data_IF_905743588793
#
_entry.id   IF_905743588793
#
_cell.length_a   1.000
_cell.length_b   1.000
_cell.length_c   1.000
_cell.angle_alpha   90.00
_cell.angle_beta   90.00
_cell.angle_gamma   90.00
#
_symmetry.space_group_name_H-M   'P 1'
#
loop_
_entity.id
_entity.type
_entity.pdbx_description
1 polymer ?
#
# COMPACT_ATOMS: atom_id res chain seq x y z
N UNK A 1 11.00 -9.57 -7.91
CA UNK A 1 11.92 -8.73 -7.67
C UNK A 1 13.04 -8.43 -9.13
N UNK A 2 12.99 -7.15 -9.39
CA UNK A 2 13.63 -6.78 -10.47
C UNK A 2 14.98 -6.47 -9.34
N UNK A 3 16.25 -6.43 -9.31
CA UNK A 3 17.48 -6.21 -8.97
C UNK A 3 17.83 -4.85 -9.09
N UNK A 4 17.42 -4.33 -10.48
CA UNK A 4 17.83 -3.12 -10.05
C UNK A 4 16.13 -1.97 -9.73
N UNK A 5 15.49 -2.32 -9.05
CA UNK A 5 14.94 -1.69 -8.04
C UNK A 5 15.71 -1.47 -7.06
N UNK A 6 16.98 -1.86 -6.78
CA UNK A 6 17.31 -2.08 -5.28
C UNK A 6 19.00 -1.28 -5.87
N UNK A 7 19.30 -1.49 -7.22
CA UNK A 7 20.86 -0.50 -7.54
C UNK A 7 21.14 -2.07 -8.06
N UNK A 8 21.30 -2.60 -8.02
CA UNK A 8 22.42 -3.82 -8.08
C UNK A 8 22.34 -4.47 -9.89
N UNK A 9 23.36 -4.98 -10.45
CA UNK A 9 23.65 -5.24 -11.22
C UNK A 9 22.76 -7.24 -11.88
N UNK A 10 22.97 -7.78 -10.46
CA UNK A 10 22.84 -9.39 -10.05
C UNK A 10 23.00 -9.68 -8.94
N UNK A 11 22.72 -10.65 -8.15
CA UNK A 11 22.90 -11.39 -6.82
C UNK A 11 21.67 -10.28 -6.18
N UNK A 12 21.05 -11.50 -5.32
CA UNK A 12 19.91 -11.56 -4.40
C UNK A 12 20.45 -11.10 -3.21
N UNK A 13 21.10 -10.01 -2.59
CA UNK A 13 21.30 -10.07 -1.20
C UNK A 13 20.44 -9.72 -0.21
N UNK A 14 19.51 -9.69 -0.19
CA UNK A 14 18.66 -9.84 0.40
C UNK A 14 18.37 -11.43 1.16
N UNK A 15 17.90 -11.34 2.48
CA UNK A 15 17.64 -12.44 3.77
C UNK A 15 16.42 -12.65 3.73
N UNK A 16 15.94 -13.80 3.64
CA UNK A 16 14.33 -13.96 3.93
C UNK A 16 14.21 -14.20 5.66
N UNK A 17 12.70 -13.52 5.80
CA UNK A 17 12.22 -13.30 7.35
C UNK A 17 11.26 -14.37 7.52
N UNK A 18 11.40 -14.74 8.88
CA UNK A 18 10.68 -15.21 9.46
C UNK A 18 9.02 -14.77 9.67
N UNK A 19 7.70 -15.71 9.42
CA UNK A 19 6.64 -15.07 10.12
C UNK A 19 6.69 -14.17 11.63
N UNK A 20 7.28 -14.59 12.34
CA UNK A 20 7.49 -14.23 13.47
C UNK A 20 7.74 -13.49 13.58
N UNK A 21 8.86 -12.21 12.99
CA UNK A 21 9.11 -10.97 12.50
C UNK A 21 7.83 -10.40 11.27
N UNK A 22 7.72 -11.21 10.31
CA UNK A 22 6.95 -9.97 10.11
C UNK A 22 5.65 -9.35 10.86
N UNK A 23 4.85 -10.31 11.50
CA UNK A 23 3.72 -10.01 12.33
C UNK A 23 3.88 -9.05 13.12
N UNK A 24 5.29 -8.48 13.53
CA UNK A 24 5.82 -7.69 14.64
C UNK A 24 5.07 -6.34 13.91
N UNK A 25 4.84 -6.59 12.48
CA UNK A 25 4.29 -5.27 12.07
C UNK A 25 3.00 -5.10 12.00
N UNK A 26 2.81 -4.19 12.27
CA UNK A 26 0.85 -3.76 11.86
C UNK A 26 0.60 -4.33 10.42
N UNK A 27 -0.58 -4.53 9.98
CA UNK A 27 -0.79 -5.24 8.75
C UNK A 27 -1.13 -4.46 7.25
N UNK A 28 -0.78 -3.21 7.74
CA UNK A 28 -0.25 -1.93 7.00
C UNK A 28 0.79 -1.57 6.73
N UNK A 29 2.17 -2.64 6.02
CA UNK A 29 3.30 -2.77 5.87
C UNK A 29 3.38 -2.00 4.32
N UNK A 30 2.96 -0.86 3.90
CA UNK A 30 2.87 -0.37 2.65
C UNK A 30 1.53 1.33 2.83
N UNK A 31 1.04 1.39 4.18
CA UNK A 31 0.51 2.74 3.70
C UNK A 31 -1.02 1.83 3.78
N UNK A 32 -1.30 0.83 2.47
CA UNK A 32 -2.48 0.56 2.14
C UNK A 32 -3.31 -0.01 3.29
N UNK A 33 -4.45 0.50 3.45
CA UNK A 33 -5.79 0.30 4.33
C UNK A 33 -6.98 -0.64 3.37
N UNK A 34 -7.17 -0.21 1.86
CA UNK A 34 -7.54 -1.08 1.19
C UNK A 34 -6.93 -0.65 -0.20
N UNK A 35 -6.91 -1.70 -1.13
CA UNK A 35 -6.29 -1.93 -2.12
C UNK A 35 -7.07 -1.97 -3.49
N UNK A 36 -6.83 -0.93 -4.25
CA UNK A 36 -7.80 -1.48 -5.36
C UNK A 36 -7.62 -2.47 -6.08
N UNK A 37 -9.08 -2.78 -6.95
CA UNK A 37 -8.79 -4.34 -7.43
C UNK A 37 -9.20 -3.88 -9.14
N UNK A 38 -8.38 -4.21 -9.77
CA UNK A 38 -8.18 -4.27 -11.56
C UNK A 38 -9.73 -4.81 -12.04
N UNK A 39 -10.10 -5.93 -11.81
CA UNK A 39 -11.28 -5.92 -11.57
C UNK A 39 -11.33 -7.03 -12.82
N UNK A 40 -12.74 -7.90 -13.33
CA UNK A 40 -12.64 -8.40 -15.01
C UNK A 40 -12.41 -7.61 -16.07
N UNK A 41 -11.95 -6.53 -16.15
CA UNK A 41 -12.82 -5.40 -16.69
C UNK A 41 -12.11 -5.42 -18.77
N UNK A 42 -12.07 -6.81 -19.16
CA UNK A 42 -11.17 -6.89 -20.48
C UNK A 42 -12.17 -7.62 -21.62
N UNK A 43 -13.06 -7.74 -21.28
CA UNK A 43 -14.23 -8.81 -22.56
C UNK A 43 -15.26 -7.84 -22.85
N UNK A 44 -15.56 -6.90 -21.90
CA UNK A 44 -16.88 -6.03 -22.59
C UNK A 44 -17.25 -5.47 -23.84
N UNK A 45 -18.24 -5.51 -24.45
CA UNK A 45 -18.39 -4.90 -25.37
C UNK A 45 -17.96 -2.91 -25.62
N UNK A 46 -17.59 -2.57 -26.14
CA UNK A 46 -17.53 -1.50 -26.66
C UNK A 46 -17.83 -0.54 -27.58
N UNK A 47 -18.20 0.75 -27.43
CA UNK A 47 -18.05 2.36 -28.37
C UNK A 47 -16.85 3.16 -27.76
N UNK A 48 -16.52 3.74 -28.93
CA UNK A 48 -15.58 4.61 -28.34
C UNK A 48 -15.78 6.15 -28.70
N UNK A 49 -15.30 6.82 -27.92
CA UNK A 49 -15.38 8.62 -28.13
C UNK A 49 -14.61 8.98 -28.15
N UNK A 50 -14.19 9.28 -30.04
CA UNK A 50 -12.82 10.26 -30.60
C UNK A 50 -13.76 11.17 -30.50
N UNK A 51 -12.81 12.47 -29.87
CA UNK A 51 -12.59 13.88 -30.16
C UNK A 51 -11.56 14.63 -29.52
N UNK A 52 -11.69 15.82 -29.13
CA UNK A 52 -10.61 16.84 -29.14
C UNK A 52 -9.80 16.56 -28.01
N UNK A 53 -10.16 15.96 -26.87
CA UNK A 53 -9.53 15.70 -25.83
C UNK A 53 -8.19 15.08 -26.36
N UNK A 54 -8.45 13.74 -27.42
CA UNK A 54 -7.41 13.17 -27.69
C UNK A 54 -6.66 13.35 -29.12
N UNK A 55 -6.66 14.96 -29.53
CA UNK A 55 -6.67 15.35 -31.00
C UNK A 55 -7.35 14.50 -32.13
N UNK A 56 -8.39 14.31 -31.53
CA UNK A 56 -9.86 13.16 -32.75
C UNK A 56 -8.70 11.96 -33.61
N UNK A 57 -7.72 11.52 -32.49
CA UNK A 57 -7.26 9.88 -33.05
C UNK A 57 -8.27 9.01 -32.40
N UNK A 58 -8.60 8.59 -33.45
CA UNK A 58 -10.06 7.29 -33.00
C UNK A 58 -9.23 5.88 -33.39
N UNK A 59 -7.97 5.49 -32.99
CA UNK A 59 -7.40 4.52 -32.97
C UNK A 59 -6.87 4.88 -31.22
N UNK A 60 -6.99 5.54 -30.65
CA UNK A 60 -7.02 5.76 -29.43
C UNK A 60 -8.23 5.12 -28.69
N UNK A 61 -8.44 3.88 -28.20
CA UNK A 61 -8.94 3.05 -27.61
C UNK A 61 -9.51 2.95 -26.61
N UNK A 62 -8.68 4.22 -24.82
CA UNK A 62 -8.71 3.94 -23.82
C UNK A 62 -9.96 5.00 -23.60
N UNK A 63 -10.48 5.70 -24.30
CA UNK A 63 -11.77 6.59 -24.09
C UNK A 63 -12.65 5.70 -24.45
N UNK A 64 -13.11 4.63 -24.30
CA UNK A 64 -13.97 3.78 -24.72
C UNK A 64 -14.84 3.81 -23.93
N UNK A 65 -16.31 3.55 -23.85
CA UNK A 65 -17.42 2.98 -22.97
C UNK A 65 -17.78 1.57 -23.06
N UNK A 66 -18.30 0.86 -21.76
CA UNK A 66 -18.58 -0.35 -22.33
C UNK A 66 -19.75 -0.91 -21.75
N UNK A 67 -20.34 -1.95 -22.12
CA UNK A 67 -21.37 -2.67 -22.14
C UNK A 67 -21.51 -3.74 -21.42
N UNK A 68 -21.65 -3.76 -19.70
CA UNK A 68 -21.51 -4.93 -19.23
C UNK A 68 -22.33 -6.12 -18.74
N UNK A 69 -23.74 -5.57 -19.57
CA UNK A 69 -25.01 -5.92 -19.88
C UNK A 69 -24.56 -6.75 -21.27
N UNK A 70 -23.92 -6.34 -22.09
CA UNK A 70 -23.78 -6.61 -23.60
C UNK A 70 -25.37 -6.31 -23.89
N UNK A 71 -25.96 -5.20 -23.43
CA UNK A 71 -27.53 -5.19 -23.84
C UNK A 71 -27.51 -3.76 -24.63
N UNK A 72 -26.44 -2.96 -25.58
CA UNK A 72 -26.33 -2.25 -26.28
C UNK A 72 -26.32 -1.00 -25.56
N UNK A 73 -26.35 -0.80 -24.23
CA UNK A 73 -26.45 0.31 -23.43
C UNK A 73 -24.46 -0.08 -23.12
N UNK A 74 -24.09 1.29 -23.30
CA UNK A 74 -22.67 1.50 -23.15
C UNK A 74 -22.44 2.85 -22.26
N UNK A 75 -21.82 2.63 -21.09
CA UNK A 75 -21.34 3.24 -20.14
C UNK A 75 -19.74 3.44 -19.75
N UNK A 76 -19.30 4.77 -18.77
CA UNK A 76 -18.24 5.34 -18.47
C UNK A 76 -18.29 6.46 -18.06
N UNK A 77 -17.03 7.17 -16.91
CA UNK A 77 -16.46 8.30 -16.82
C UNK A 77 -15.66 8.52 -18.16
N UNK A 78 -15.71 9.84 -18.24
CA UNK A 78 -14.17 10.65 -18.53
C UNK A 78 -14.24 11.90 -18.05
N UNK A 79 -13.02 12.58 -18.17
CA UNK A 79 -12.35 13.88 -17.48
C UNK A 79 -12.24 14.33 -18.77
N UNK A 80 -12.47 15.53 -19.24
CA UNK A 80 -13.02 16.63 -20.22
C UNK A 80 -11.96 17.96 -19.47
N UNK A 81 -10.49 18.20 -19.62
CA UNK A 81 -9.80 18.86 -19.15
C UNK A 81 -9.93 20.65 -19.98
N UNK A 82 -10.48 20.95 -20.94
CA UNK A 82 -11.22 21.94 -21.52
C UNK A 82 -12.52 22.31 -21.93
N UNK A 83 -12.50 23.15 -21.97
CA UNK A 83 -14.28 23.59 -21.95
C UNK A 83 -14.32 23.90 -23.66
N UNK A 84 -15.52 23.57 -24.00
CA UNK A 84 -16.16 23.00 -25.68
C UNK A 84 -15.83 22.08 -26.06
N UNK A 85 -15.29 20.92 -25.32
CA UNK A 85 -14.72 19.63 -25.56
C UNK A 85 -15.75 18.92 -26.65
N UNK A 86 -14.76 18.92 -28.29
CA UNK A 86 -15.95 17.97 -29.55
C UNK A 86 -15.95 16.63 -29.11
N UNK A 87 -16.80 15.69 -29.01
CA UNK A 87 -17.16 13.86 -29.04
C UNK A 87 -17.81 14.10 -29.94
N UNK A 88 -17.43 12.65 -30.87
CA UNK A 88 -18.54 11.48 -31.49
C UNK A 88 -18.44 10.52 -30.95
N UNK A 89 -19.77 9.22 -31.47
CA UNK A 89 -19.05 7.66 -31.03
C UNK A 89 -18.77 6.92 -32.08
N UNK A 90 -18.34 6.25 -31.67
CA UNK A 90 -17.95 5.15 -32.99
C UNK A 90 -18.35 3.55 -32.64
N UNK A 91 -18.65 2.88 -33.20
CA UNK A 91 -18.82 1.59 -33.00
C UNK A 91 -17.60 0.91 -33.57
N UNK A 92 -16.85 1.25 -34.03
CA UNK A 92 -15.22 0.40 -34.44
C UNK A 92 -14.77 1.93 -34.11
N UNK A 93 -13.27 1.59 -34.18
CA UNK A 93 -12.07 2.86 -33.43
C UNK A 93 -11.58 3.16 -34.92
N UNK A 94 -12.77 3.48 -35.47
CA UNK A 94 -12.44 4.53 -36.99
C UNK A 94 -13.91 5.51 -37.41
N UNK A 95 -13.36 6.34 -38.12
CA UNK A 95 -14.72 6.88 -38.45
C UNK A 95 -15.92 6.31 -39.35
N UNK A 96 -15.78 6.01 -39.88
CA UNK A 96 -16.53 5.37 -40.70
C UNK A 96 -17.90 4.55 -40.11
N UNK A 97 -18.21 4.42 -39.31
CA UNK A 97 -19.29 4.12 -38.09
C UNK A 97 -19.51 5.34 -37.08
N UNK A 98 -18.84 6.41 -37.48
CA UNK A 98 -18.74 7.62 -36.40
C UNK A 98 -20.78 7.92 -36.42
N UNK A 99 -21.19 8.68 -34.84
CA UNK A 99 -22.20 8.84 -34.64
C UNK A 99 -22.18 10.21 -34.12
N UNK A 100 -22.92 11.05 -34.41
CA UNK A 100 -23.03 12.52 -33.63
C UNK A 100 -24.71 12.79 -33.68
N UNK A 101 -24.79 14.20 -33.49
CA UNK A 101 -26.22 14.85 -33.08
C UNK A 101 -26.10 15.90 -34.09
N UNK A 102 -26.90 16.04 -34.89
CA UNK A 102 -27.00 16.58 -36.01
C UNK A 102 -27.81 18.38 -35.17
N UNK A 103 -28.90 17.88 -34.31
CA UNK A 103 -30.00 18.99 -34.35
C UNK A 103 -30.04 19.65 -32.45
N UNK A 104 -29.05 18.32 -31.93
CA UNK A 104 -28.73 18.52 -30.78
C UNK A 104 -29.96 18.03 -29.65
N UNK A 105 -30.84 16.80 -29.94
CA UNK A 105 -31.94 16.46 -29.90
C UNK A 105 -31.64 15.59 -29.29
N UNK A 106 -30.46 15.15 -28.77
CA UNK A 106 -30.40 13.63 -27.95
C UNK A 106 -29.88 12.88 -28.53
N UNK A 107 -30.52 12.49 -29.92
CA UNK A 107 -30.44 11.74 -30.55
C UNK A 107 -28.99 11.54 -31.65
N UNK A 108 -28.74 9.75 -31.69
CA UNK A 108 -27.76 9.86 -32.68
C UNK A 108 -27.75 9.86 -33.54
N UNK A 109 -27.34 10.32 -34.93
CA UNK A 109 -27.17 10.04 -36.27
C UNK A 109 -25.75 9.46 -36.71
N UNK A 110 -25.65 8.82 -37.50
CA UNK A 110 -24.73 8.64 -38.67
C UNK A 110 -23.85 9.73 -38.94
N UNK A 111 -22.69 10.39 -38.68
CA UNK A 111 -22.23 11.37 -39.47
C UNK A 111 -21.24 11.89 -38.38
N UNK A 112 -21.11 12.97 -38.80
CA UNK A 112 -19.35 13.66 -38.21
C UNK A 112 -20.43 15.28 -37.30
N UNK A 113 -21.52 15.09 -37.48
CA UNK A 113 -22.37 15.91 -36.36
C UNK A 113 -21.41 15.86 -35.13
N UNK A 114 -20.34 16.88 -35.10
CA UNK A 114 -19.79 17.05 -33.60
C UNK A 114 -20.85 17.02 -31.98
N UNK A 115 -20.92 16.76 -31.19
CA UNK A 115 -21.37 17.02 -29.49
C UNK A 115 -20.11 17.27 -29.04
N UNK A 116 -20.66 19.01 -28.44
CA UNK A 116 -20.04 20.00 -27.79
C UNK A 116 -20.09 19.49 -25.96
N UNK A 117 -19.37 19.39 -25.22
CA UNK A 117 -19.12 19.32 -23.78
C UNK A 117 -18.93 20.85 -23.44
N UNK A 118 -19.48 21.94 -22.96
CA UNK A 118 -19.29 23.26 -22.46
C UNK A 118 -18.08 23.18 -21.76
N UNK A 119 -18.33 22.78 -20.79
CA UNK A 119 -17.34 23.14 -19.49
C UNK A 119 -17.04 21.90 -19.14
N UNK A 120 -15.71 22.52 -18.47
CA UNK A 120 -14.29 21.18 -18.02
C UNK A 120 -14.88 20.50 -17.12
N UNK A 121 -14.85 18.91 -16.71
CA UNK A 121 -14.83 18.55 -15.57
C UNK A 121 -15.06 16.98 -15.49
N UNK A 122 -15.67 16.68 -14.90
CA UNK A 122 -15.61 15.05 -14.96
C UNK A 122 -16.98 14.34 -15.07
N UNK A 123 -17.43 13.60 -16.27
CA UNK A 123 -18.53 13.47 -17.09
C UNK A 123 -18.88 12.15 -16.99
N UNK A 124 -19.95 11.45 -16.57
CA UNK A 124 -20.82 10.24 -17.08
C UNK A 124 -21.36 10.13 -18.35
N UNK A 125 -20.90 9.06 -19.07
CA UNK A 125 -21.56 9.04 -20.12
C UNK A 125 -22.13 7.85 -20.30
N UNK A 126 -23.58 7.74 -21.76
CA UNK A 126 -24.28 6.87 -21.48
C UNK A 126 -24.70 7.16 -23.03
N UNK A 127 -24.51 5.18 -23.69
CA UNK A 127 -25.08 5.12 -24.76
C UNK A 127 -25.83 4.51 -25.43
N UNK A 128 -27.11 4.52 -25.45
CA UNK A 128 -28.06 3.47 -25.84
C UNK A 128 -28.21 3.23 -27.61
N UNK A 129 -27.99 1.95 -27.84
CA UNK A 129 -28.00 1.97 -29.31
C UNK A 129 -29.05 1.24 -30.22
N UNK A 130 -30.01 1.07 -28.73
CA UNK A 130 -31.14 0.66 -29.27
C UNK A 130 -31.93 1.41 -29.39
N UNK A 131 -32.19 2.73 -28.85
CA UNK A 131 -32.87 3.66 -28.90
C UNK A 131 -32.24 4.82 -30.18
N UNK A 132 -30.59 4.47 -30.23
CA UNK A 132 -29.79 5.74 -30.84
C UNK A 132 -30.21 6.82 -29.79
N UNK A 133 -29.80 7.23 -28.37
CA UNK A 133 -29.83 8.18 -27.17
C UNK A 133 -28.10 8.36 -27.06
N UNK A 134 -28.27 9.59 -26.28
CA UNK A 134 -26.87 9.74 -25.09
C UNK A 134 -27.19 10.07 -24.26
N UNK A 135 -26.56 10.19 -22.79
CA UNK A 135 -26.72 11.19 -22.00
C UNK A 135 -25.07 11.60 -21.40
N UNK A 136 -24.57 12.84 -21.19
CA UNK A 136 -23.61 13.25 -20.89
C UNK A 136 -23.80 14.14 -19.67
N UNK A 137 -23.29 14.25 -18.64
CA UNK A 137 -23.86 14.13 -17.34
C UNK A 137 -22.62 14.58 -16.36
N UNK A 138 -22.46 15.92 -16.11
CA UNK A 138 -21.15 16.34 -15.58
C UNK A 138 -21.47 16.01 -13.65
N UNK A 139 -20.58 14.80 -13.30
CA UNK A 139 -20.38 14.41 -12.26
C UNK A 139 -19.01 15.10 -11.12
N UNK A 140 -19.93 15.48 -10.15
CA UNK A 140 -18.64 16.22 -9.14
C UNK A 140 -18.95 14.90 -7.90
N UNK A 141 -17.40 14.95 -7.53
CA UNK A 141 -18.16 13.57 -6.91
C UNK A 141 -17.00 13.53 -6.01
N UNK A 142 -17.55 13.02 -4.47
CA UNK A 142 -17.28 13.37 -3.04
C UNK A 142 -17.25 11.98 -2.14
N UNK A 143 -16.45 11.87 -0.94
CA UNK A 143 -16.63 11.27 -0.17
C UNK A 143 -17.17 11.42 1.08
N UNK A 144 -18.25 10.66 1.62
CA UNK A 144 -19.29 10.57 2.45
C UNK A 144 -19.22 9.56 3.69
N UNK A 145 -19.28 9.56 5.00
CA UNK A 145 -19.06 9.02 6.06
C UNK A 145 -19.21 9.11 7.18
N UNK A 146 -19.36 8.41 8.60
CA UNK A 146 -18.81 8.44 9.76
C UNK A 146 -17.65 8.10 9.82
N UNK A 147 -16.53 7.39 8.89
CA UNK A 147 -15.08 7.92 8.74
C UNK A 147 -14.61 9.10 8.17
N UNK A 148 -15.46 9.77 7.85
CA UNK A 148 -15.04 10.84 7.17
C UNK A 148 -14.90 12.12 7.95
N UNK A 149 -14.68 13.54 7.82
CA UNK A 149 -14.60 14.82 9.05
C UNK A 149 -15.96 15.11 9.11
N UNK A 150 -16.88 14.88 7.95
CA UNK A 150 -18.00 15.35 7.67
C UNK A 150 -19.08 14.72 7.89
N UNK A 151 -18.95 13.49 8.25
CA UNK A 151 -20.05 12.50 8.84
C UNK A 151 -20.89 12.06 8.07
N UNK A 152 -22.06 11.76 7.34
CA UNK A 152 -23.32 11.60 6.62
C UNK A 152 -23.78 12.58 6.28
N UNK A 153 -23.32 13.98 7.11
CA UNK A 153 -24.04 15.21 7.21
C UNK A 153 -23.62 16.04 5.62
N UNK A 154 -21.85 15.88 5.49
CA UNK A 154 -21.39 16.31 4.58
C UNK A 154 -20.32 15.56 4.20
N UNK A 155 -20.03 15.37 2.56
CA UNK A 155 -19.13 14.64 2.03
C UNK A 155 -18.36 15.45 1.59
N UNK A 156 -16.61 15.43 1.48
CA UNK A 156 -16.04 15.95 0.70
C UNK A 156 -15.83 15.98 -0.26
N UNK A 157 -15.70 16.86 -1.44
CA UNK A 157 -15.11 17.17 -2.96
C UNK A 157 -14.01 16.64 -3.18
N UNK A 158 -13.83 15.36 -4.21
CA UNK A 158 -12.77 14.71 -5.06
C UNK A 158 -12.10 15.47 -6.41
N UNK A 159 -10.85 15.90 -6.06
CA UNK A 159 -10.04 16.00 -6.91
C UNK A 159 -9.62 15.32 -8.21
N UNK A 160 -9.83 15.89 -9.89
CA UNK A 160 -8.79 14.41 -10.33
C UNK A 160 -7.39 15.31 -10.67
N UNK A 161 -7.02 14.16 -10.84
CA UNK A 161 -5.62 13.74 -10.94
C UNK A 161 -5.35 13.30 -11.88
N UNK A 162 -4.52 14.18 -13.06
CA UNK A 162 -3.98 13.61 -14.44
C UNK A 162 -2.69 12.36 -14.61
N UNK A 163 -1.97 11.92 -13.37
CA UNK A 163 -1.15 11.20 -13.50
C UNK A 163 -1.77 10.32 -13.22
N UNK A 164 -2.70 9.80 -12.58
CA UNK A 164 -3.45 8.83 -11.96
C UNK A 164 -4.79 8.13 -12.76
N UNK A 165 -5.20 9.08 -13.79
CA UNK A 165 -6.59 8.94 -14.40
C UNK A 165 -7.47 8.63 -13.57
N UNK A 166 -7.32 9.44 -12.24
CA UNK A 166 -8.46 8.94 -11.11
C UNK A 166 -8.69 10.12 -10.27
N UNK A 167 -9.69 10.29 -9.41
CA UNK A 167 -10.40 11.06 -8.40
C UNK A 167 -9.55 11.23 -7.31
N UNK A 168 -8.74 11.72 -6.73
CA UNK A 168 -8.42 11.68 -5.54
C UNK A 168 -8.73 12.73 -4.08
N UNK A 169 -8.54 12.52 -2.78
CA UNK A 169 -9.30 13.40 -1.68
C UNK A 169 -8.04 13.39 -0.68
N UNK A 170 -7.25 14.06 0.06
CA UNK A 170 -6.96 13.49 1.37
C UNK A 170 -7.81 13.88 2.67
N UNK A 171 -7.38 13.57 3.71
CA UNK A 171 -8.85 13.17 4.53
C UNK A 171 -8.04 12.39 5.81
N UNK A 172 -8.25 13.65 7.01
CA UNK A 172 -8.17 12.52 8.76
C UNK A 172 -9.17 11.33 8.36
N UNK A 173 -9.04 10.10 8.43
CA UNK A 173 -9.94 9.33 8.31
C UNK A 173 -10.10 8.61 10.02
N UNK A 174 -11.21 8.08 10.17
CA UNK A 174 -11.69 7.54 11.24
C UNK A 174 -11.93 5.97 11.33
N UNK A 175 -12.02 4.86 11.98
CA UNK A 175 -12.24 3.72 11.60
C UNK A 175 -14.31 3.89 12.07
N UNK A 176 -14.85 3.67 10.63
CA UNK A 176 -15.91 3.81 10.34
C UNK A 176 -16.71 3.11 9.05
N UNK A 177 -17.38 3.86 8.70
CA UNK A 177 -17.78 3.26 7.02
C UNK A 177 -18.11 4.62 6.55
N UNK A 178 -17.89 4.65 4.75
CA UNK A 178 -17.70 5.78 3.74
C UNK A 178 -18.92 5.22 2.64
N UNK A 179 -18.95 6.16 1.73
CA UNK A 179 -19.23 5.91 0.55
C UNK A 179 -19.17 6.96 -0.64
N UNK A 180 -18.97 7.30 -1.90
CA UNK A 180 -18.78 7.56 -2.78
C UNK A 180 -20.30 8.20 -3.07
N UNK A 181 -19.89 9.54 -3.56
CA UNK A 181 -21.02 10.12 -4.17
C UNK A 181 -21.13 10.78 -5.26
N UNK A 182 -22.14 11.55 -6.29
CA UNK A 182 -22.19 12.23 -6.93
C UNK A 182 -22.88 13.54 -6.73
N UNK A 183 -22.39 14.75 -7.09
CA UNK A 183 -23.15 16.01 -6.87
C UNK A 183 -24.16 16.26 -5.49
N UNK A 184 -22.99 15.80 -4.44
CA UNK A 184 -23.79 15.95 -3.16
C UNK A 184 -25.26 15.34 -3.06
N UNK A 185 -25.85 14.60 -3.79
CA UNK A 185 -27.04 14.02 -3.28
C UNK A 185 -26.80 12.29 -4.17
N UNK A 186 -27.71 11.49 -3.36
CA UNK A 186 -28.20 10.48 -3.25
C UNK A 186 -28.48 9.42 -4.36
N UNK A 187 -29.33 9.88 -5.38
CA UNK A 187 -29.18 9.56 -6.78
C UNK A 187 -28.49 8.66 -7.01
N UNK A 188 -26.93 8.85 -7.51
CA UNK A 188 -26.05 8.45 -8.11
C UNK A 188 -24.53 8.62 -6.17
N UNK A 189 -24.68 6.76 -6.05
CA UNK A 189 -23.69 6.69 -5.22
C UNK A 189 -23.15 5.16 -5.04
N UNK A 190 -22.01 5.05 -4.63
CA UNK A 190 -21.19 3.83 -4.58
C UNK A 190 -20.93 3.45 -3.26
N UNK A 191 -21.02 2.24 -3.49
CA UNK A 191 -20.71 1.21 -1.81
C UNK A 191 -20.07 -0.24 -2.64
N UNK A 192 -19.57 -0.82 -1.93
CA UNK A 192 -18.64 -1.90 -1.94
C UNK A 192 -19.91 -3.16 -1.43
N UNK A 193 -20.29 -3.87 -2.02
CA UNK A 193 -21.08 -5.20 -1.47
C UNK A 193 -20.39 -6.66 -1.52
N UNK A 194 -19.14 -6.27 -1.71
CA UNK A 194 -18.55 -7.83 -1.42
C UNK A 194 -17.00 -7.38 -0.68
N UNK A 195 -16.91 -6.35 -0.21
CA UNK A 195 -15.80 -5.80 0.31
C UNK A 195 -14.59 -6.24 -0.63
N UNK A 196 -14.70 -6.08 -1.80
CA UNK A 196 -13.69 -6.25 -2.76
C UNK A 196 -13.21 -5.45 -2.95
N UNK A 197 -13.44 -3.84 -3.10
CA UNK A 197 -12.71 -2.37 -3.79
C UNK A 197 -13.61 -2.60 -5.12
N UNK A 198 -14.08 -3.76 -5.59
CA UNK A 198 -15.65 -3.32 -6.66
C UNK A 198 -16.71 -2.43 -6.18
N UNK A 199 -16.74 -1.94 -6.53
CA UNK A 199 -17.86 -0.75 -6.82
C UNK A 199 -19.22 -1.07 -7.13
N UNK A 200 -20.72 -0.85 -6.64
CA UNK A 200 -21.68 -1.14 -6.94
C UNK A 200 -22.49 0.39 -6.74
N UNK A 201 -23.55 0.81 -7.70
CA UNK A 201 -24.78 1.57 -7.81
C UNK A 201 -25.43 1.43 -6.31
N UNK A 202 -25.68 2.09 -5.37
CA UNK A 202 -26.21 1.77 -4.39
C UNK A 202 -25.63 0.70 -3.64
N UNK A 203 -24.42 0.49 -3.52
CA UNK A 203 -23.71 -1.28 -2.74
C UNK A 203 -23.32 -0.34 -1.22
N UNK A 204 -23.09 -1.68 -0.40
CA UNK A 204 -23.24 -1.28 0.77
C UNK A 204 -22.40 -0.29 1.19
N UNK A 205 -22.09 0.19 2.31
CA UNK A 205 -21.14 1.08 3.17
C UNK A 205 -19.73 0.35 3.16
N UNK A 206 -18.44 1.17 3.16
CA UNK A 206 -17.69 0.74 3.08
C UNK A 206 -17.00 0.91 4.07
N UNK A 207 -16.40 0.06 4.66
CA UNK A 207 -16.18 -0.29 5.90
C UNK A 207 -14.83 0.15 6.52
N UNK A 208 -14.24 0.71 7.21
CA UNK A 208 -12.95 1.55 7.32
C UNK A 208 -12.77 0.72 8.59
N UNK A 209 -11.77 -0.27 9.17
CA UNK A 209 -11.48 -0.55 10.31
C UNK A 209 -10.56 0.32 10.95
N UNK A 210 -9.48 1.28 10.32
CA UNK A 210 -8.67 2.06 10.45
C UNK A 210 -9.01 3.60 10.43
N UNK A 211 -8.42 4.15 10.61
CA UNK A 211 -8.34 5.62 10.55
C UNK A 211 -6.64 6.34 10.74
N UNK A 212 -6.37 7.92 9.96
CA UNK A 212 -5.09 8.42 10.20
C UNK A 212 -5.80 9.19 9.09
N UNK A 213 -4.24 9.85 8.63
CA UNK A 213 -4.21 10.77 7.28
C UNK A 213 -4.28 9.72 6.27
N UNK A 214 -4.98 10.08 5.45
CA UNK A 214 -4.74 9.20 4.40
C UNK A 214 -5.54 10.05 3.13
N UNK A 215 -5.32 9.56 1.64
CA UNK A 215 -5.20 9.45 0.28
C UNK A 215 -6.27 8.82 0.05
N UNK A 216 -7.67 9.10 -0.54
CA UNK A 216 -8.54 7.80 -1.02
C UNK A 216 -8.34 8.48 -3.01
N UNK A 217 -8.19 7.56 -3.36
CA UNK A 217 -7.97 7.36 -4.91
C UNK A 217 -9.36 6.78 -5.49
N UNK A 218 -10.17 6.90 -6.39
CA UNK A 218 -11.34 6.68 -7.02
C UNK A 218 -11.41 6.67 -8.60
N UNK A 219 -11.33 5.37 -9.18
CA UNK A 219 -11.13 5.28 -10.83
C UNK A 219 -12.38 4.57 -11.29
N UNK A 220 -12.97 6.01 -11.91
CA UNK A 220 -14.13 5.49 -12.71
C UNK A 220 -13.97 5.14 -14.35
N UNK A 221 -12.63 5.52 -14.41
CA UNK A 221 -12.09 4.93 -16.32
C UNK A 221 -12.53 3.84 -16.97
N UNK A 222 -12.64 2.87 -16.20
CA UNK A 222 -13.18 1.56 -16.08
C UNK A 222 -14.48 0.83 -15.47
N UNK A 223 -14.72 -0.26 -16.68
CA UNK A 223 -16.38 -0.34 -16.24
C UNK A 223 -16.52 -0.87 -14.83
N UNK A 224 -15.59 -1.75 -14.06
CA UNK A 224 -15.53 -1.52 -12.97
C UNK A 224 -15.18 -0.65 -12.08
N UNK A 225 -15.43 0.48 -11.23
CA UNK A 225 -15.63 1.08 -10.76
C UNK A 225 -14.32 0.82 -9.19
N UNK A 226 -13.47 1.03 -9.54
CA UNK A 226 -12.46 0.67 -7.59
C UNK A 226 -12.25 1.81 -7.38
N UNK A 227 -11.64 1.29 -5.96
CA UNK A 227 -11.28 2.50 -5.37
C UNK A 227 -9.68 2.16 -4.74
N UNK A 228 -9.16 2.74 -3.74
CA UNK A 228 -7.93 2.66 -3.18
C UNK A 228 -8.11 3.78 -1.95
N UNK A 229 -7.46 3.14 -0.77
CA UNK A 229 -7.43 4.01 0.29
C UNK A 229 -6.00 3.96 1.09
N UNK A 230 -5.42 4.71 1.05
CA UNK A 230 -3.92 4.93 1.48
C UNK A 230 -3.50 5.76 2.77
N UNK A 231 -3.37 5.13 4.00
CA UNK A 231 -3.06 5.65 4.90
C UNK A 231 -1.41 6.66 4.62
N UNK A 232 -1.03 7.48 5.16
CA UNK A 232 -0.08 8.20 5.28
C UNK A 232 0.76 8.10 6.49
N UNK A 233 -0.11 7.73 7.40
CA UNK A 233 0.83 6.90 8.69
C UNK A 233 0.79 5.45 9.05
N UNK A 234 1.80 4.81 8.74
CA UNK A 234 2.20 3.12 8.62
C UNK A 234 3.77 2.88 8.56
N UNK A 235 3.79 2.24 9.55
CA UNK A 235 5.08 1.56 9.99
C UNK A 235 5.95 1.39 8.87
N UNK A 236 6.42 2.68 8.08
CA UNK A 236 7.40 2.27 6.84
C UNK A 236 8.77 1.11 7.14
N UNK A 237 9.00 0.51 8.48
CA UNK A 237 10.35 -0.27 8.44
C UNK A 237 10.05 -1.86 7.80
N UNK A 238 8.83 -2.01 7.83
CA UNK A 238 8.52 -3.32 7.18
C UNK A 238 8.26 -3.72 5.66
N UNK A 239 10.09 -3.35 5.42
CA UNK A 239 10.30 -3.10 4.19
C UNK A 239 10.45 -4.46 3.34
N UNK A 240 9.21 -5.03 2.89
CA UNK A 240 9.19 -6.69 2.59
C UNK A 240 9.01 -6.64 1.45
N UNK A 241 9.38 -7.78 0.49
CA UNK A 241 9.55 -8.32 -0.59
C UNK A 241 8.06 -9.54 -0.57
N UNK A 242 7.55 -9.35 -1.09
CA UNK A 242 5.90 -10.61 -0.72
C UNK A 242 5.65 -11.16 -2.34
N UNK A 243 5.50 -10.66 -3.45
CA UNK A 243 5.22 -11.33 -4.92
C UNK A 243 6.20 -12.25 -5.11
N UNK A 244 5.06 -13.08 -5.02
CA UNK A 244 5.74 -14.80 -5.36
C UNK A 244 6.26 -15.81 -3.91
N UNK A 245 6.24 -14.90 -3.13
CA UNK A 245 6.62 -15.54 -2.10
C UNK A 245 5.48 -15.65 -0.58
N UNK A 246 5.81 -17.27 -0.15
CA UNK A 246 5.00 -17.37 1.02
C UNK A 246 5.36 -16.42 2.75
N UNK A 247 4.42 -16.71 3.45
CA UNK A 247 4.84 -16.03 4.51
C UNK A 247 6.16 -17.24 5.26
N UNK A 248 5.49 -18.64 5.58
CA UNK A 248 6.02 -19.55 5.92
C UNK A 248 7.07 -20.65 5.58
N UNK A 249 8.09 -20.55 6.33
CA UNK A 249 9.18 -21.57 6.08
C UNK A 249 9.31 -22.53 6.10
N UNK A 250 8.59 -23.69 5.30
CA UNK A 250 8.89 -24.99 5.22
C UNK A 250 10.08 -25.44 4.68
N UNK A 251 10.30 -25.52 4.22
CA UNK A 251 11.87 -25.96 3.35
C UNK A 251 12.89 -24.80 3.40
N UNK A 252 13.95 -24.82 3.94
CA UNK A 252 15.04 -23.80 3.61
C UNK A 252 15.72 -23.76 2.77
N UNK A 253 15.58 -24.33 1.87
CA UNK A 253 16.41 -24.99 0.54
C UNK A 253 15.21 -23.93 -0.80
N UNK A 254 13.75 -23.92 -0.58
CA UNK A 254 13.35 -23.21 -1.04
C UNK A 254 13.38 -21.52 -1.06
N UNK A 255 13.29 -20.99 -2.03
CA UNK A 255 13.68 -19.06 -1.57
C UNK A 255 12.55 -18.68 -1.78
N UNK A 256 11.38 -19.56 -2.34
CA UNK A 256 9.82 -18.64 -2.40
C UNK A 256 9.29 -18.80 -1.38
N UNK A 257 10.00 -19.35 0.16
CA UNK A 257 9.43 -19.30 1.08
C UNK A 257 10.05 -18.78 2.31
N UNK A 258 9.41 -17.65 2.71
CA UNK A 258 9.70 -16.69 3.77
C UNK A 258 9.91 -15.39 2.98
N UNK A 259 9.21 -13.99 3.33
CA UNK A 259 9.35 -12.98 2.90
C UNK A 259 10.71 -12.20 2.80
N UNK A 260 11.23 -12.07 1.74
CA UNK A 260 12.55 -11.25 1.34
C UNK A 260 12.82 -9.70 1.74
N UNK A 261 13.46 -9.53 2.67
CA UNK A 261 13.90 -8.11 3.08
C UNK A 261 14.90 -7.42 2.37
N UNK A 262 14.17 -6.21 1.98
CA UNK A 262 14.83 -4.85 1.00
C UNK A 262 14.97 -3.48 1.68
N UNK A 263 15.27 -4.00 2.90
CA UNK A 263 16.15 -2.71 3.80
C UNK A 263 17.22 -2.18 3.27
N UNK A 264 18.09 -2.99 3.01
CA UNK A 264 19.15 -2.02 2.10
C UNK A 264 19.59 -2.29 0.82
N UNK A 265 19.50 -0.99 -0.05
CA UNK A 265 19.61 -0.63 -1.17
C UNK A 265 20.63 -0.06 -1.96
N UNK A 266 20.94 0.08 -2.80
CA UNK A 266 21.87 1.23 -3.38
C UNK A 266 21.26 1.99 -4.44
N UNK A 267 20.70 2.75 -4.05
CA UNK A 267 19.88 3.56 -4.35
C UNK A 267 20.15 4.81 -3.32
N UNK A 268 20.16 6.08 -3.98
CA UNK A 268 20.22 7.18 -2.79
C UNK A 268 18.41 7.99 -2.45
N UNK A 269 18.44 8.71 -1.32
CA UNK A 269 16.53 9.09 -0.76
C UNK A 269 16.21 9.86 -1.93
N UNK A 270 17.27 10.39 -3.43
CA UNK A 270 17.06 11.30 -4.52
C UNK A 270 16.90 10.49 -5.84
N UNK A 271 16.33 9.16 -5.83
CA UNK A 271 16.36 7.73 -6.65
C UNK A 271 17.55 7.49 -7.68
N UNK A 272 18.99 8.03 -7.30
CA UNK A 272 20.29 7.86 -7.80
C UNK A 272 20.78 6.55 -7.38
N UNK A 273 20.76 5.54 -8.49
CA UNK A 273 21.70 4.84 -8.15
C UNK A 273 23.13 4.78 -7.81
N UNK A 274 23.64 4.10 -7.07
CA UNK A 274 24.81 4.13 -6.41
C UNK A 274 25.96 3.82 -7.79
N UNK A 275 27.26 4.04 -7.42
CA UNK A 275 28.56 4.54 -8.27
C UNK A 275 28.80 2.72 -9.05
N UNK A 276 28.74 1.55 -8.48
CA UNK A 276 28.92 0.65 -8.85
C UNK A 276 27.30 -0.12 -8.81
N UNK A 277 27.61 -1.56 -9.47
CA UNK A 277 25.88 -2.48 -9.47
C UNK A 277 26.53 -3.39 -8.52
N UNK A 278 27.90 -3.89 -8.21
CA UNK A 278 28.01 -5.28 -7.63
C UNK A 278 28.50 -4.95 -6.48
N UNK A 279 29.03 -3.39 -6.07
CA UNK A 279 29.52 -2.65 -4.93
C UNK A 279 28.53 -1.52 -4.46
N UNK A 280 27.92 -1.54 -2.89
CA UNK A 280 27.32 -0.43 -2.33
C UNK A 280 27.88 0.71 -2.79
N UNK A 281 27.17 1.60 -2.29
CA UNK A 281 27.57 2.55 -2.09
C UNK A 281 27.15 3.05 -0.34
N UNK A 282 26.52 2.39 0.04
CA UNK A 282 25.50 2.72 1.08
C UNK A 282 26.18 2.29 2.32
N UNK A 283 26.13 2.86 3.00
CA UNK A 283 27.31 2.87 4.48
C UNK A 283 26.21 1.79 5.53
N UNK A 284 27.17 1.11 6.01
CA UNK A 284 26.01 0.35 7.17
C UNK A 284 26.24 1.26 8.69
N UNK A 285 24.98 1.28 9.17
CA UNK A 285 24.76 2.40 10.15
C UNK A 285 25.07 1.41 11.45
N UNK A 286 26.37 1.46 11.75
CA UNK A 286 26.84 1.05 13.20
C UNK A 286 26.75 1.57 14.46
N UNK A 287 26.25 2.83 14.54
CA UNK A 287 25.23 3.46 15.30
C UNK A 287 24.45 4.39 14.98
N UNK A 288 23.15 4.27 15.77
CA UNK A 288 22.54 5.32 15.68
C UNK A 288 21.47 5.43 16.86
N UNK A 289 20.76 6.77 16.61
CA UNK A 289 19.98 7.21 17.48
C UNK A 289 18.83 6.13 18.32
N UNK A 290 18.18 5.63 17.56
CA UNK A 290 17.19 5.01 17.29
C UNK A 290 17.36 3.73 18.51
N UNK A 291 18.72 3.33 18.47
CA UNK A 291 19.57 2.15 19.13
C UNK A 291 19.32 3.04 20.60
N UNK A 292 19.91 4.57 21.22
CA UNK A 292 20.34 5.09 21.83
C UNK A 292 18.63 4.96 22.66
N UNK A 293 17.60 5.70 22.16
CA UNK A 293 16.40 5.73 22.68
C UNK A 293 15.35 4.47 23.00
N UNK A 294 15.97 3.04 22.29
CA UNK A 294 14.79 2.16 22.83
C UNK A 294 15.89 1.52 24.18
N UNK A 295 17.23 1.55 23.86
CA UNK A 295 18.34 1.40 25.36
C UNK A 295 17.97 2.31 26.18
N UNK A 296 17.88 3.04 26.34
CA UNK A 296 17.30 4.60 27.59
C UNK A 296 15.47 4.10 28.45
N UNK A 297 14.93 3.60 26.94
CA UNK A 297 13.45 3.32 27.62
C UNK A 297 13.88 2.16 27.95
N UNK A 298 14.31 1.01 27.49
CA UNK A 298 14.65 -0.32 28.47
C UNK A 298 15.10 -0.44 30.10
N UNK A 299 16.44 0.91 30.25
CA UNK A 299 17.11 0.96 31.15
C UNK A 299 16.25 1.40 32.02
N UNK A 300 15.67 2.41 31.84
CA UNK A 300 14.44 3.30 32.95
C UNK A 300 13.45 2.02 33.19
N UNK A 301 12.89 1.47 31.96
CA UNK A 301 11.92 0.81 32.63
C UNK A 301 13.06 -0.56 33.65
N UNK A 302 13.57 -1.02 33.28
CA UNK A 302 14.25 -2.18 34.41
C UNK A 302 14.42 -1.55 35.65
N UNK A 303 14.95 -0.52 35.72
CA UNK A 303 15.18 0.20 36.93
C UNK A 303 14.12 0.86 37.84
N UNK A 304 12.88 0.87 37.38
CA UNK A 304 11.86 1.34 38.20
C UNK A 304 12.03 2.74 38.16
N UNK A 305 12.19 3.51 36.82
CA UNK A 305 12.95 5.12 36.56
C UNK A 305 11.20 5.65 36.19
N UNK A 306 11.52 7.18 35.68
CA UNK A 306 10.21 7.51 34.99
C UNK A 306 10.08 7.20 33.97
N UNK A 307 8.87 6.62 34.20
CA UNK A 307 8.03 5.68 32.55
C UNK A 307 7.46 6.16 31.96
N UNK A 308 7.06 7.52 31.87
CA UNK A 308 6.90 8.26 31.26
C UNK A 308 8.01 8.94 30.59
N UNK A 309 9.27 9.22 30.59
CA UNK A 309 10.43 9.31 29.63
C UNK A 309 10.49 8.04 28.61
N UNK A 310 10.48 7.22 29.29
CA UNK A 310 10.94 5.64 29.10
C UNK A 310 9.52 5.60 27.82
N UNK A 311 8.57 6.04 27.54
CA UNK A 311 7.76 6.29 26.79
C UNK A 311 8.15 7.36 25.50
N UNK A 312 8.26 8.68 26.16
CA UNK A 312 8.75 9.35 25.20
C UNK A 312 9.99 9.00 24.02
N UNK A 313 10.89 8.47 25.12
CA UNK A 313 12.14 7.98 24.25
C UNK A 313 11.72 6.42 23.12
N UNK A 314 10.42 5.58 23.41
CA UNK A 314 9.87 4.60 22.79
C UNK A 314 9.01 5.40 21.42
N UNK A 315 8.25 5.97 21.93
CA UNK A 315 7.50 7.11 20.93
C UNK A 315 8.30 7.74 20.20
N UNK A 316 9.01 8.38 20.32
CA UNK A 316 10.28 9.07 19.27
C UNK A 316 10.44 8.20 17.97
N UNK A 317 10.99 6.91 18.39
CA UNK A 317 10.96 5.86 17.50
C UNK A 317 10.29 5.42 16.40
N UNK A 318 9.21 5.21 17.07
CA UNK A 318 7.29 4.85 16.88
C UNK A 318 7.05 6.01 15.77
N UNK A 319 7.03 7.11 16.08
CA UNK A 319 6.24 8.49 15.22
C UNK A 319 7.58 8.53 13.97
N UNK A 320 8.59 7.99 14.26
CA UNK A 320 9.85 8.49 12.67
C UNK A 320 9.36 7.22 12.02
N UNK A 321 8.84 5.97 12.35
CA UNK A 321 8.56 5.24 11.45
C UNK A 321 7.13 5.73 10.54
N UNK A 322 6.36 6.48 11.59
CA UNK A 322 4.88 6.31 11.27
C UNK A 322 5.19 7.62 10.32
N UNK A 323 6.04 8.09 9.70
CA UNK A 323 5.86 9.99 9.13
C UNK A 323 5.67 10.70 10.04
N UNK A 324 5.82 10.97 11.40
CA UNK A 324 5.25 11.44 11.98
C UNK A 324 3.78 11.67 12.58
N UNK A 325 3.49 10.64 12.34
CA UNK A 325 1.94 10.03 13.14
C UNK A 325 1.76 9.45 14.54
N UNK A 326 1.11 9.24 15.24
CA UNK A 326 0.88 8.98 16.46
C UNK A 326 0.46 7.47 16.49
N UNK A 327 -0.15 6.63 15.12
CA UNK A 327 -1.18 5.79 15.17
C UNK A 327 -0.24 4.18 16.03
N UNK A 328 1.30 4.08 16.16
CA UNK A 328 1.86 3.43 16.91
C UNK A 328 2.26 3.83 18.43
N UNK A 329 1.85 5.25 18.93
CA UNK A 329 2.36 5.30 20.16
C UNK A 329 1.96 4.72 21.30
N UNK A 330 2.84 4.61 22.39
CA UNK A 330 2.01 3.79 23.70
C UNK A 330 1.93 4.57 24.34
N UNK A 331 1.21 4.39 25.42
CA UNK A 331 0.90 5.12 27.09
C UNK A 331 1.73 4.42 27.89
N UNK A 332 2.26 4.92 29.03
CA UNK A 332 3.26 4.32 30.34
C UNK A 332 1.96 3.55 30.58
N UNK A 333 1.06 2.96 30.36
CA UNK A 333 0.16 1.87 30.94
C UNK A 333 0.59 0.44 30.14
N UNK A 334 0.87 0.38 29.02
CA UNK A 334 1.41 0.06 28.08
C UNK A 334 2.45 -0.69 27.99
N UNK A 335 3.35 0.22 28.05
CA UNK A 335 5.17 -0.35 27.96
C UNK A 335 5.84 -1.29 28.89
N UNK A 336 5.86 -2.25 28.18
CA UNK A 336 6.70 -3.31 29.04
C UNK A 336 7.60 -3.90 28.26
N UNK A 337 8.96 -4.91 28.72
CA UNK A 337 9.77 -5.23 28.34
C UNK A 337 9.79 -6.10 26.87
N UNK A 338 8.56 -6.71 26.54
CA UNK A 338 8.08 -7.44 25.54
C UNK A 338 7.83 -6.47 24.58
N UNK A 339 6.93 -5.20 24.65
CA UNK A 339 7.39 -4.47 23.33
C UNK A 339 8.91 -3.84 22.81
N UNK A 340 9.64 -2.98 24.12
CA UNK A 340 10.75 -2.46 24.02
C UNK A 340 11.49 -3.75 23.04
N UNK A 341 11.55 -5.09 23.39
CA UNK A 341 12.53 -6.24 22.54
C UNK A 341 11.68 -6.44 21.08
N UNK A 342 10.41 -6.24 20.97
CA UNK A 342 9.51 -6.30 19.72
C UNK A 342 10.15 -4.88 18.66
N UNK A 343 10.18 -3.90 19.56
CA UNK A 343 10.36 -2.65 18.83
C UNK A 343 12.11 -2.08 18.41
N UNK A 344 12.66 -3.09 19.36
CA UNK A 344 14.21 -3.24 18.81
C UNK A 344 14.32 -4.41 17.61
N UNK A 345 13.19 -5.24 17.64
CA UNK A 345 13.19 -6.17 16.04
C UNK A 345 13.03 -5.20 15.02
N UNK A 346 11.79 -4.06 14.95
CA UNK A 346 11.16 -3.71 13.80
C UNK A 346 12.18 -2.76 13.51
N UNK A 347 12.88 -2.07 14.27
CA UNK A 347 13.96 -0.71 14.51
C UNK A 347 15.17 -1.38 13.92
N UNK A 348 15.84 -2.37 14.11
CA UNK A 348 17.30 -2.82 14.41
C UNK A 348 17.09 -4.20 13.33
N UNK A 349 16.49 -4.49 12.72
CA UNK A 349 16.45 -5.84 12.17
C UNK A 349 17.57 -5.47 11.00
N UNK A 350 18.51 -7.27 10.76
CA UNK A 350 19.89 -7.00 9.87
C UNK A 350 20.45 -5.52 10.31
N UNK A 351 20.74 -5.24 11.55
CA UNK A 351 21.87 -4.33 12.20
C UNK A 351 22.47 -4.80 12.70
N UNK A 352 22.93 -6.26 12.84
CA UNK A 352 23.37 -7.32 13.92
C UNK A 352 23.31 -6.79 15.31
N UNK A 353 21.89 -6.31 15.67
CA UNK A 353 21.83 -6.02 17.39
C UNK A 353 20.92 -7.59 17.79
N UNK A 354 20.52 -8.13 16.81
CA UNK A 354 18.93 -8.98 16.97
C UNK A 354 19.34 -10.10 18.55
N UNK A 355 20.89 -10.75 18.34
CA UNK A 355 21.13 -11.89 19.06
C UNK A 355 21.44 -11.29 20.55
N UNK A 356 22.20 -10.40 20.65
CA UNK A 356 22.81 -9.68 21.88
C UNK A 356 21.11 -9.41 22.36
N UNK A 357 20.63 -8.52 22.24
CA UNK A 357 19.00 -8.26 22.62
C UNK A 357 18.69 -9.50 22.98
N UNK A 358 18.30 -10.78 22.57
CA UNK A 358 17.35 -12.16 22.69
C UNK A 358 18.54 -12.47 23.69
N UNK A 359 19.66 -12.61 24.16
CA UNK A 359 20.39 -12.93 25.01
C UNK A 359 19.89 -12.15 26.37
N UNK A 360 19.94 -10.82 26.20
CA UNK A 360 19.75 -9.49 27.43
C UNK A 360 18.34 -9.92 27.75
N UNK A 361 17.46 -10.63 26.93
CA UNK A 361 15.90 -10.65 27.42
C UNK A 361 15.91 -11.93 27.88
N UNK A 362 16.87 -12.88 27.93
CA UNK A 362 16.90 -14.34 28.49
C UNK A 362 15.87 -14.81 27.46
N UNK A 363 15.77 -14.50 26.43
CA UNK A 363 14.35 -15.18 24.84
C UNK A 363 15.34 -15.77 23.94
N UNK A 364 16.88 -15.78 23.94
CA UNK A 364 17.43 -16.17 22.85
C UNK A 364 17.68 -18.21 23.35
N UNK A 365 18.20 -18.90 24.48
CA UNK A 365 17.72 -20.15 24.52
C UNK A 365 16.81 -20.70 25.16
N UNK A 366 15.81 -19.88 25.53
CA UNK A 366 14.43 -19.99 26.36
C UNK A 366 13.18 -20.71 25.42
N UNK A 367 12.47 -21.22 25.91
CA UNK A 367 10.82 -21.82 25.43
C UNK A 367 9.81 -21.31 24.91
N UNK A 368 10.32 -19.97 25.57
CA UNK A 368 8.94 -18.62 25.47
C UNK A 368 8.78 -17.76 24.31
N UNK A 369 10.15 -18.22 23.48
CA UNK A 369 10.34 -17.29 22.34
C UNK A 369 10.94 -18.35 21.37
N UNK A 370 9.67 -18.45 21.06
CA UNK A 370 10.13 -19.39 19.48
C UNK A 370 9.65 -18.82 18.07
N UNK A 371 11.08 -19.09 17.36
CA UNK A 371 10.74 -18.63 15.44
C UNK A 371 11.25 -19.80 15.03
N UNK A 372 10.52 -19.97 13.82
CA UNK A 372 10.80 -20.97 12.55
C UNK A 372 12.54 -21.22 12.38
N UNK A 373 12.57 -22.23 12.39
CA UNK A 373 14.05 -22.56 12.27
C UNK A 373 15.04 -22.39 13.49
N UNK A 374 14.45 -22.10 14.70
CA UNK A 374 15.21 -22.05 16.03
C UNK A 374 15.12 -23.40 16.58
N UNK A 375 16.63 -23.26 16.53
CA UNK A 375 17.48 -25.00 17.44
C UNK A 375 17.60 -25.70 16.02
N UNK A 376 17.15 -25.43 14.84
CA UNK A 376 17.11 -26.18 13.56
C UNK A 376 15.91 -27.34 13.13
N UNK A 377 14.72 -26.66 14.03
CA UNK A 377 13.27 -27.52 14.07
C UNK A 377 12.36 -26.34 13.43
N UNK A 378 11.75 -26.97 12.22
CA UNK A 378 10.94 -25.85 11.84
C UNK A 378 9.71 -25.06 12.58
N UNK A 379 9.17 -25.96 13.46
CA UNK A 379 8.38 -25.00 14.53
C UNK A 379 9.68 -24.20 15.49
N UNK A 380 10.43 -24.35 15.62
CA UNK A 380 11.20 -23.47 16.60
C UNK A 380 11.79 -24.49 17.97
N UNK A 381 12.50 -24.38 18.09
CA UNK A 381 12.70 -25.32 19.67
C UNK A 381 14.14 -24.97 20.62
N UNK A 382 13.83 -24.42 22.22
CA UNK A 382 14.46 -24.09 23.02
C UNK A 382 16.11 -24.72 22.37
N UNK A 383 17.27 -23.98 23.14
CA UNK A 383 18.68 -24.38 22.64
C UNK A 383 19.16 -24.65 24.25
N UNK A 384 20.19 -25.11 24.37
CA UNK A 384 20.92 -25.25 25.49
C UNK A 384 21.36 -23.70 26.13
N UNK A 385 21.06 -23.29 27.01
CA UNK A 385 22.10 -22.36 27.52
C UNK A 385 23.06 -21.88 27.51
N UNK A 386 24.05 -22.78 27.38
CA UNK A 386 25.42 -22.50 27.13
C UNK A 386 25.85 -21.64 25.27
N UNK A 387 24.61 -21.89 25.04
CA UNK A 387 24.88 -20.68 23.53
C UNK A 387 24.81 -19.47 23.44
N UNK A 388 24.39 -18.95 24.53
CA UNK A 388 24.01 -17.49 25.07
C UNK A 388 25.93 -16.84 24.72
N UNK A 389 26.52 -17.96 25.12
CA UNK A 389 27.67 -17.43 25.03
C UNK A 389 28.72 -18.33 23.74
N UNK A 390 29.14 -17.65 22.95
CA UNK A 390 30.20 -18.46 22.23
C UNK A 390 31.52 -19.02 22.58
N UNK A 391 31.31 -20.27 22.16
CA UNK A 391 32.75 -20.79 22.72
C UNK A 391 33.92 -20.09 22.09
N UNK A 392 35.17 -20.38 22.95
CA UNK A 392 36.59 -20.03 22.29
C UNK A 392 37.05 -20.65 21.75
N UNK A 393 37.53 -20.16 20.19
CA UNK A 393 38.05 -21.20 19.30
C UNK A 393 38.30 -22.38 19.62
N UNK A 394 38.55 -23.67 19.12
CA UNK A 394 39.46 -24.90 20.06
C UNK A 394 40.97 -24.51 19.58
N UNK A 395 41.36 -23.27 18.55
CA UNK A 395 42.93 -23.22 17.91
C UNK A 395 43.26 -22.53 19.17
N UNK A 396 42.54 -21.63 19.77
CA UNK A 396 42.99 -20.76 21.12
C UNK A 396 43.06 -21.69 22.05
N UNK A 397 42.53 -22.16 22.59
CA UNK A 397 42.34 -23.12 23.55
C UNK A 397 43.94 -23.99 23.50
N UNK A 398 44.08 -24.75 22.15
CA UNK A 398 45.09 -25.23 21.83
C UNK A 398 46.83 -24.29 22.12
N UNK A 399 46.34 -22.99 21.79
CA UNK A 399 47.42 -22.32 21.74
C UNK A 399 48.30 -21.63 23.09
N UNK A 400 46.93 -21.06 23.52
CA UNK A 400 46.89 -20.10 25.22
C UNK A 400 46.24 -21.31 26.45
N UNK A 401 47.38 -21.66 27.26
CA UNK A 401 47.15 -22.72 28.27
C UNK A 401 46.45 -21.96 29.57
N UNK A 402 46.53 -20.52 29.46
CA UNK A 402 45.87 -19.37 30.12
C UNK A 402 44.35 -19.27 29.94
N UNK A 403 44.23 -19.39 28.72
CA UNK A 403 42.30 -19.95 28.43
C UNK A 403 41.10 -20.94 28.98
N UNK A 404 40.47 -20.74 29.84
CA UNK A 404 39.53 -21.42 30.00
C UNK A 404 38.34 -21.21 29.41
N UNK A 405 38.03 -22.82 28.45
CA UNK A 405 36.70 -22.77 28.10
C UNK A 405 35.49 -22.28 28.39
N UNK A 406 34.41 -21.78 27.83
CA UNK A 406 33.56 -21.36 28.29
C UNK A 406 32.55 -22.42 28.79
N UNK A 407 31.62 -22.15 30.07
CA UNK A 407 30.91 -23.70 30.15
C UNK A 407 30.14 -24.25 29.34
N UNK A 408 30.46 -25.64 29.31
CA UNK A 408 29.57 -26.48 28.43
C UNK A 408 30.32 -27.02 27.14
N UNK A 409 30.86 -26.08 26.51
CA UNK A 409 31.57 -26.61 25.26
C UNK A 409 32.55 -28.04 25.61
#
# INVERSE_FOLDING_TARGET
>A
MDPKDSGVSSGWGGVRTTRQFVEKFPDNSGGLAIGSNEGGTVGFPKVYVPGSFQGWDVTDTDNSLSSPNSDKIYEGHRYFPDANTGLLFSRIPDFALAMGDRDGDGTLEMGMDTIYVQDPGFYFIQVNLNDNTYLIEKRDWGVIGDATPGGWDNDTDMTYDPELDALTVELDLVPGNMKFRANDDWTVNLGDDEGNAILTQDGADINLTEGGAAEITLFLDKPDYTFEVALKSFDNRGIFFIEGQTLDITDLTLFEEGYAITKYKNISSDGIPGSDTDFPDTDFPMFRLGDFYLMAAEAILRSGGNTNLAVDYYNAVVQRAFQGGTKGNITAGELNLDLILDERARELYWECHRRTDLVRFGKFSQTDYLWAWKGGVMEGVSVDPKFDIYPIPSSDIGANPNLEQNPGY
#
